data_IF_988051538002
#
_entry.id   IF_988051538002
#
_cell.length_a   1.000
_cell.length_b   1.000
_cell.length_c   1.000
_cell.angle_alpha   90.00
_cell.angle_beta   90.00
_cell.angle_gamma   90.00
#
_symmetry.space_group_name_H-M   'P 1'
#
loop_
_entity.id
_entity.type
_entity.pdbx_description
1 polymer ?
#
# COMPACT_ATOMS: atom_id res chain seq x y z
N UNK A 1 8.60 2.88 3.84
CA UNK A 1 9.60 2.98 3.08
C UNK A 1 8.98 2.37 1.33
N UNK A 2 9.86 2.83 0.80
CA UNK A 2 9.23 2.76 -0.85
C UNK A 2 10.98 2.35 -1.75
N UNK A 3 9.97 0.97 -2.55
CA UNK A 3 11.32 0.64 -3.40
C UNK A 3 11.13 1.31 -4.63
N UNK A 4 12.01 2.16 -5.43
CA UNK A 4 12.49 2.79 -6.17
C UNK A 4 13.34 2.25 -7.35
N UNK A 5 13.46 1.27 -7.15
CA UNK A 5 13.94 0.11 -8.39
C UNK A 5 12.95 -0.30 -9.57
N UNK A 6 11.61 0.07 -9.37
CA UNK A 6 10.41 -0.57 -9.83
C UNK A 6 10.90 0.35 -11.40
N UNK A 7 10.76 -0.54 -12.71
CA UNK A 7 10.26 0.08 -13.67
C UNK A 7 9.39 1.71 -14.01
N UNK A 8 8.29 1.50 -13.31
CA UNK A 8 7.76 2.92 -12.80
C UNK A 8 8.98 4.05 -12.36
N UNK A 9 9.37 3.71 -11.94
CA UNK A 9 10.65 4.55 -10.98
C UNK A 9 11.81 5.02 -11.79
N UNK A 10 11.99 4.49 -13.12
CA UNK A 10 13.25 4.67 -13.61
C UNK A 10 12.88 5.42 -14.76
N UNK A 11 13.92 6.34 -15.34
CA UNK A 11 15.07 6.88 -14.68
C UNK A 11 14.59 7.64 -13.55
N UNK A 12 15.88 7.51 -12.38
CA UNK A 12 16.02 8.23 -11.22
C UNK A 12 16.48 9.62 -11.35
N UNK A 13 15.91 10.55 -12.09
CA UNK A 13 16.33 11.76 -12.32
C UNK A 13 16.06 12.90 -11.34
N UNK A 14 15.02 12.77 -10.65
CA UNK A 14 14.78 13.21 -8.86
C UNK A 14 13.49 12.45 -8.64
N UNK A 15 14.15 12.10 -7.16
CA UNK A 15 12.94 11.36 -6.53
C UNK A 15 11.81 11.87 -5.74
N UNK A 16 11.26 13.15 -5.54
CA UNK A 16 10.34 13.77 -5.28
C UNK A 16 9.35 13.60 -6.42
N UNK A 17 9.76 13.90 -7.65
CA UNK A 17 9.23 13.96 -8.61
C UNK A 17 8.67 12.84 -9.06
N UNK A 18 9.81 11.51 -9.34
CA UNK A 18 9.24 9.82 -9.57
C UNK A 18 7.95 9.78 -8.55
N UNK A 19 8.64 10.06 -7.17
CA UNK A 19 6.98 9.60 -5.63
C UNK A 19 5.91 10.43 -6.23
N UNK A 20 6.23 11.65 -6.71
CA UNK A 20 4.20 12.82 -7.27
C UNK A 20 4.08 11.93 -8.27
N UNK A 21 4.28 11.67 -9.23
CA UNK A 21 4.46 11.61 -10.84
C UNK A 21 4.03 10.31 -11.15
N UNK A 22 4.86 8.91 -10.63
CA UNK A 22 5.33 8.00 -11.07
C UNK A 22 4.88 7.00 -10.07
N UNK A 23 4.87 7.46 -8.81
CA UNK A 23 4.55 6.96 -7.70
C UNK A 23 3.17 5.74 -7.60
N UNK A 24 3.28 4.81 -7.28
CA UNK A 24 2.03 3.62 -7.09
C UNK A 24 2.26 2.95 -5.52
N UNK A 25 0.64 2.51 -5.55
CA UNK A 25 0.65 1.53 -4.20
C UNK A 25 1.25 0.31 -4.26
N UNK A 26 2.15 -0.16 -4.87
CA UNK A 26 3.01 -1.36 -5.08
C UNK A 26 4.42 -0.96 -4.97
N UNK A 27 4.87 0.19 -4.83
CA UNK A 27 6.11 0.76 -4.44
C UNK A 27 6.31 0.83 -2.81
N UNK A 28 5.60 0.85 -2.32
CA UNK A 28 5.35 0.66 -1.10
C UNK A 28 5.88 -0.32 -0.29
N UNK A 29 7.26 -0.94 0.05
CA UNK A 29 8.09 -1.69 0.62
C UNK A 29 7.02 -2.11 2.21
N UNK A 30 7.07 -1.00 3.05
CA UNK A 30 6.75 -1.06 4.62
C UNK A 30 6.31 0.14 4.63
N UNK A 31 5.45 -0.28 5.66
CA UNK A 31 4.98 1.20 6.75
C UNK A 31 5.23 0.68 8.41
N UNK A 32 5.41 1.26 9.05
CA UNK A 32 5.43 1.31 10.13
C UNK A 32 5.07 2.49 11.28
N UNK A 33 4.45 2.61 12.13
CA UNK A 33 3.45 2.78 12.87
C UNK A 33 4.14 2.94 14.80
N UNK A 34 4.80 3.89 15.26
CA UNK A 34 4.98 3.78 16.34
C UNK A 34 5.79 2.22 16.72
N UNK A 35 6.84 2.04 16.29
CA UNK A 35 8.11 1.30 15.37
C UNK A 35 7.49 -0.30 15.24
N UNK A 36 5.95 -0.43 14.99
CA UNK A 36 5.42 -1.10 14.97
C UNK A 36 5.42 -1.60 13.38
N UNK A 37 5.52 -2.59 12.65
CA UNK A 37 5.41 -2.86 11.17
C UNK A 37 4.16 -2.95 10.50
N UNK A 38 3.34 -2.31 10.20
CA UNK A 38 1.72 -2.63 9.76
C UNK A 38 1.51 -3.68 8.31
N UNK A 39 2.44 -3.21 7.64
CA UNK A 39 2.43 -3.91 6.23
C UNK A 39 4.13 -3.83 5.67
N UNK A 40 4.11 -4.68 5.39
CA UNK A 40 5.43 -5.45 4.49
C UNK A 40 5.63 -6.19 3.25
N UNK A 41 6.19 -5.89 2.24
CA UNK A 41 6.23 -6.64 0.93
C UNK A 41 4.81 -7.15 0.41
N UNK A 42 3.40 -6.23 0.95
CA UNK A 42 2.49 -7.16 0.53
C UNK A 42 1.44 -7.15 0.76
N UNK A 43 2.18 -7.70 2.57
CA UNK A 43 1.14 -8.34 3.32
C UNK A 43 0.76 -6.86 4.84
N UNK A 44 -0.61 -7.55 5.09
CA UNK A 44 -1.19 -6.64 5.94
C UNK A 44 -1.10 -7.15 7.52
N UNK A 45 0.46 -7.20 8.26
CA UNK A 45 0.41 -7.73 9.50
C UNK A 45 -0.80 -8.41 10.51
N UNK A 46 -1.06 -7.17 10.72
CA UNK A 46 -2.33 -7.09 11.61
C UNK A 46 -3.88 -7.02 10.92
N UNK A 47 -4.13 -7.23 9.96
CA UNK A 47 -5.23 -7.44 9.26
C UNK A 47 -5.38 -8.41 8.64
N UNK A 48 -7.28 -8.77 8.80
CA UNK A 48 -7.68 -9.86 7.96
C UNK A 48 -8.26 -9.22 6.39
N UNK A 49 -7.57 -9.37 5.64
CA UNK A 49 -7.99 -8.75 4.73
C UNK A 49 -9.00 -9.29 4.04
N UNK A 50 -9.91 -10.99 4.02
CA UNK A 50 -11.09 -11.66 4.17
C UNK A 50 -12.38 -11.17 4.60
N UNK A 51 -12.37 -11.05 6.57
CA UNK A 51 -12.79 -10.44 7.17
C UNK A 51 -13.60 -9.39 6.85
N UNK A 52 -12.33 -7.99 6.35
CA UNK A 52 -12.69 -6.50 6.06
C UNK A 52 -13.56 -6.33 4.84
N UNK A 53 -13.49 -7.84 3.51
CA UNK A 53 -13.90 -7.56 2.62
C UNK A 53 -15.35 -8.37 2.74
N UNK A 54 -15.81 -8.89 3.34
CA UNK A 54 -17.16 -9.70 4.03
C UNK A 54 -17.84 -8.73 4.86
N UNK A 55 -16.90 -7.68 5.76
CA UNK A 55 -17.80 -6.57 7.03
C UNK A 55 -18.24 -5.76 5.23
N UNK A 56 -17.58 -5.38 4.40
CA UNK A 56 -18.06 -3.95 3.50
C UNK A 56 -18.81 -4.68 2.84
N UNK A 57 -18.70 -5.92 2.75
CA UNK A 57 -20.25 -6.20 1.57
C UNK A 57 -21.54 -6.45 2.20
N UNK A 58 -21.44 -6.87 3.55
CA UNK A 58 -22.31 -6.85 4.29
C UNK A 58 -22.97 -5.49 4.44
N UNK A 59 -22.67 -4.00 4.66
CA UNK A 59 -22.74 -2.75 4.90
C UNK A 59 -23.43 -2.51 3.24
N UNK A 60 -22.76 -2.68 2.14
CA UNK A 60 -23.70 -3.05 1.10
C UNK A 60 -24.65 -3.19 0.86
N UNK A 61 -24.78 -4.55 1.15
CA UNK A 61 -26.33 -5.48 1.30
C UNK A 61 -27.39 -4.74 1.74
N UNK A 62 -27.05 -4.24 2.81
CA UNK A 62 -28.14 -3.67 3.93
C UNK A 62 -28.74 -2.07 3.55
N UNK A 63 -27.72 -1.38 2.94
CA UNK A 63 -28.17 0.44 1.76
C UNK A 63 -28.82 0.11 0.42
N UNK A 64 -28.11 -1.16 0.13
CA UNK A 64 -29.16 -1.49 -1.23
C UNK A 64 -30.61 -1.86 -1.03
#
# INVERSE_FOLDING_TARGET
MIDLHRPNMQPINNITKNLVYSGAKTNVRLTMVDGRILYENGLFLNTDTAEIYKNAQTVIDRIR
#
